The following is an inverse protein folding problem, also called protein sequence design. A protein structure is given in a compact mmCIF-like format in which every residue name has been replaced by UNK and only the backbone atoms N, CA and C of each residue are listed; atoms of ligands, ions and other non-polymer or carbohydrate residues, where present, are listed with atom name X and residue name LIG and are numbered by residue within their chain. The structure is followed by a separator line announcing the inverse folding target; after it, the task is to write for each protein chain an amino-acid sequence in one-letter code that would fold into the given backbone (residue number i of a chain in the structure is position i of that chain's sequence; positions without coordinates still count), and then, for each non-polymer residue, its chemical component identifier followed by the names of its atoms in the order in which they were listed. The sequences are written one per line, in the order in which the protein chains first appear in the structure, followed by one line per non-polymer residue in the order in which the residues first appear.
data_IF_343368709698
#
_entry.id   IF_343368709698
#
_cell.length_a   1.000
_cell.length_b   1.000
_cell.length_c   1.000
_cell.angle_alpha   90.00
_cell.angle_beta   90.00
_cell.angle_gamma   90.00
#
_symmetry.space_group_name_H-M   'P 1'
#
loop_
_entity.id
_entity.type
_entity.pdbx_description
1 polymer ?
#
# COMPACT_ATOMS: atom_id res chain seq x y z
N UNK A 1 14.48 -4.59 -39.70
CA UNK A 1 15.05 -4.86 -37.94
C UNK A 1 14.73 -4.16 -36.97
N UNK A 2 14.20 -4.65 -36.23
CA UNK A 2 13.68 -3.85 -34.92
C UNK A 2 14.87 -3.16 -34.16
N UNK A 3 14.50 -1.92 -34.32
CA UNK A 3 15.44 -0.98 -33.46
C UNK A 3 15.67 -0.98 -32.21
N UNK A 4 16.75 -0.76 -31.62
CA UNK A 4 17.04 -0.44 -30.14
C UNK A 4 16.14 0.18 -29.83
N UNK A 5 15.99 1.44 -30.55
CA UNK A 5 14.92 2.35 -30.08
C UNK A 5 13.19 1.76 -30.02
N UNK A 6 13.12 0.82 -30.54
CA UNK A 6 11.49 0.37 -30.70
C UNK A 6 11.03 -0.75 -29.43
N UNK A 7 12.80 -1.49 -29.24
CA UNK A 7 12.77 -2.04 -27.63
C UNK A 7 12.36 -1.53 -26.55
N UNK A 8 13.12 -0.62 -26.93
CA UNK A 8 13.20 0.91 -25.24
C UNK A 8 11.82 1.07 -25.66
N UNK A 9 11.15 1.40 -26.48
CA UNK A 9 9.68 2.09 -26.34
C UNK A 9 8.46 0.76 -25.62
N UNK A 10 8.62 -0.51 -26.24
CA UNK A 10 8.14 -1.70 -25.65
C UNK A 10 7.92 -1.58 -24.18
N UNK A 11 9.11 -1.49 -23.89
CA UNK A 11 9.92 -1.67 -22.38
C UNK A 11 9.33 -0.83 -21.49
N UNK A 12 9.14 0.42 -21.69
CA UNK A 12 8.69 1.33 -21.50
C UNK A 12 7.36 1.38 -21.19
N UNK A 13 6.23 1.18 -22.42
CA UNK A 13 4.86 0.66 -22.77
C UNK A 13 4.81 -0.26 -21.44
N UNK A 14 5.30 -1.66 -21.32
CA UNK A 14 4.73 -2.70 -21.03
C UNK A 14 5.04 -2.24 -19.23
N UNK A 15 6.27 -1.62 -19.43
CA UNK A 15 6.64 -0.84 -17.70
C UNK A 15 5.09 -0.22 -17.41
N UNK A 16 4.39 0.94 -18.04
CA UNK A 16 3.79 1.77 -17.73
C UNK A 16 2.39 0.96 -17.79
N UNK A 17 2.22 -0.28 -18.75
CA UNK A 17 0.80 -0.86 -18.91
C UNK A 17 0.71 -1.80 -17.67
N UNK A 18 1.54 -2.40 -16.79
CA UNK A 18 2.54 -3.34 -15.70
C UNK A 18 1.32 -1.94 -14.22
N UNK A 19 2.13 -0.81 -14.93
CA UNK A 19 1.50 -0.42 -13.26
C UNK A 19 0.24 0.26 -13.33
N UNK A 20 -0.38 0.75 -14.78
CA UNK A 20 -1.93 0.89 -14.72
C UNK A 20 -2.77 -0.03 -14.34
N UNK A 21 -2.22 -1.46 -15.14
CA UNK A 21 -3.28 -2.40 -14.60
C UNK A 21 -2.79 -3.05 -13.31
N UNK A 22 -2.12 -2.79 -12.37
CA UNK A 22 -1.71 -2.70 -10.83
C UNK A 22 -2.93 -2.14 -10.10
N UNK A 23 -4.10 -1.27 -10.77
CA UNK A 23 -4.97 -0.63 -10.11
C UNK A 23 -5.09 0.36 -9.48
N UNK A 24 -5.65 1.62 -9.04
CA UNK A 24 -5.10 2.32 -8.19
C UNK A 24 -5.00 2.55 -7.01
N UNK A 25 -5.01 0.83 -6.28
CA UNK A 25 -5.05 0.66 -5.22
C UNK A 25 -4.19 -0.42 -4.74
N UNK A 26 -3.51 -1.11 -4.24
CA UNK A 26 -3.47 -2.26 -3.72
C UNK A 26 -3.90 -2.44 -2.28
N UNK A 27 -5.00 -3.66 -2.10
CA UNK A 27 -4.73 -4.29 -0.79
C UNK A 27 -3.82 -4.63 0.06
N UNK A 28 -3.50 -4.45 1.36
CA UNK A 28 -2.55 -5.35 1.80
C UNK A 28 -2.85 -5.48 3.59
N UNK A 29 -2.67 -6.38 4.38
CA UNK A 29 -2.47 -7.21 5.51
C UNK A 29 -1.80 -6.43 6.56
N UNK A 30 -2.00 -6.25 7.36
CA UNK A 30 -1.06 -5.65 8.43
C UNK A 30 -1.31 -5.99 10.23
N UNK A 31 -0.17 -5.90 11.10
CA UNK A 31 -0.85 -5.96 12.42
C UNK A 31 0.07 -4.72 12.96
N UNK A 32 -1.09 -4.63 14.19
CA UNK A 32 -0.79 -3.30 14.82
C UNK A 32 0.21 -3.42 15.92
N UNK A 33 1.54 -2.73 16.15
CA UNK A 33 2.64 -3.17 16.81
C UNK A 33 2.09 -2.12 17.92
N UNK A 34 1.50 -0.52 18.00
CA UNK A 34 1.23 -0.03 18.82
C UNK A 34 -0.12 1.03 18.74
N UNK A 35 -0.52 1.07 19.16
CA UNK A 35 -2.06 1.85 19.49
C UNK A 35 -1.84 3.53 19.47
N UNK A 36 -0.76 3.81 20.28
CA UNK A 36 -0.75 5.23 20.59
C UNK A 36 0.93 5.30 20.62
N UNK A 37 1.81 5.79 20.19
CA UNK A 37 1.32 6.35 18.73
C UNK A 37 1.08 4.94 17.73
N UNK A 38 0.39 5.44 16.72
CA UNK A 38 -0.13 4.41 15.91
C UNK A 38 0.56 4.00 15.19
N UNK A 39 1.20 2.81 15.17
CA UNK A 39 2.45 2.08 14.36
C UNK A 39 1.57 0.71 13.56
N UNK A 40 1.59 0.32 12.54
CA UNK A 40 1.37 -0.73 11.69
C UNK A 40 2.25 -1.66 10.94
N UNK A 41 2.56 -2.32 11.15
CA UNK A 41 3.92 -3.59 10.23
C UNK A 41 2.97 -4.38 9.40
N UNK A 42 3.31 -4.22 8.07
CA UNK A 42 2.40 -4.76 6.83
C UNK A 42 3.47 -6.24 6.46
N UNK A 43 4.72 -6.06 6.75
CA UNK A 43 5.68 -6.88 6.31
C UNK A 43 7.06 -6.41 7.02
N UNK A 44 7.35 -7.79 7.29
CA UNK A 44 8.50 -7.90 8.27
C UNK A 44 9.85 -6.98 7.96
N UNK A 45 9.68 -6.02 7.03
CA UNK A 45 10.63 -4.70 6.44
C UNK A 45 9.60 -3.54 6.18
N UNK A 46 8.68 -3.29 6.60
CA UNK A 46 8.06 -2.17 6.76
C UNK A 46 6.46 -1.95 7.60
N UNK A 47 7.31 -0.53 8.12
CA UNK A 47 6.41 -0.32 9.69
C UNK A 47 6.00 1.02 9.09
N UNK A 48 4.62 1.23 9.31
CA UNK A 48 4.36 2.22 8.64
C UNK A 48 4.00 3.51 10.12
N UNK A 49 3.95 4.48 10.41
CA UNK A 49 3.37 5.21 11.20
C UNK A 49 2.08 6.38 11.23
N UNK A 50 1.65 7.06 12.02
CA UNK A 50 0.64 8.03 11.94
C UNK A 50 0.73 8.64 11.00
N UNK A 51 2.01 9.25 9.87
CA UNK A 51 1.67 10.33 9.35
C UNK A 51 1.05 9.88 7.86
N UNK A 52 1.02 8.34 7.81
CA UNK A 52 1.29 7.67 6.17
C UNK A 52 -0.10 6.99 6.67
N UNK A 53 -0.92 7.06 7.85
CA UNK A 53 -1.94 6.76 7.39
C UNK A 53 -3.51 7.26 7.48
N UNK A 54 -4.72 7.11 7.22
CA UNK A 54 -5.91 7.82 7.00
C UNK A 54 -6.78 6.60 7.51
N UNK A 55 -7.42 7.22 8.82
CA UNK A 55 -7.84 6.43 8.91
C UNK A 55 -9.86 6.37 8.56
N UNK A 56 -10.44 5.59 8.60
CA UNK A 56 -11.65 5.67 8.20
C UNK A 56 -12.98 6.10 9.35
N UNK A 57 -14.05 6.58 9.39
CA UNK A 57 -14.43 6.91 10.56
C UNK A 57 -14.90 5.82 11.47
N UNK A 58 -15.08 5.36 10.84
CA UNK A 58 -15.75 3.43 11.46
C UNK A 58 -14.76 2.31 12.06
N UNK A 59 -13.73 2.52 11.73
CA UNK A 59 -12.64 1.52 11.77
C UNK A 59 -12.47 1.36 13.61
N UNK A 60 -13.20 1.62 14.24
CA UNK A 60 -13.03 1.74 16.03
C UNK A 60 -12.29 1.80 16.65
N UNK A 61 -11.56 1.36 17.90
CA UNK A 61 -10.44 1.62 18.92
C UNK A 61 -9.34 0.78 17.70
N UNK A 62 -8.20 0.81 17.73
CA UNK A 62 -7.42 -0.31 17.08
C UNK A 62 -6.41 -1.08 18.45
N UNK A 63 -6.68 -1.88 18.45
CA UNK A 63 -5.70 -2.68 19.54
C UNK A 63 -4.10 -3.10 19.43
N UNK A 64 -3.33 -3.15 20.04
CA UNK A 64 -2.30 -3.69 19.71
C UNK A 64 -2.15 -5.13 19.86
N UNK A 65 -1.58 -5.65 18.73
CA UNK A 65 -1.46 -6.98 18.11
C UNK A 65 -3.03 -7.36 17.10
N UNK A 66 -3.66 -6.32 17.00
CA UNK A 66 -5.01 -6.85 15.86
C UNK A 66 -4.35 -6.68 14.40
N UNK A 67 -4.82 -7.67 13.23
CA UNK A 67 -4.91 -7.73 11.82
C UNK A 67 -5.54 -6.50 11.59
N UNK A 68 -5.47 -5.50 10.45
CA UNK A 68 -5.83 -4.68 10.21
C UNK A 68 -5.97 -5.01 8.28
N UNK A 69 -6.66 -4.56 7.51
CA UNK A 69 -6.69 -4.45 5.88
C UNK A 69 -6.29 -3.04 5.78
N UNK A 70 -5.72 -3.00 4.60
CA UNK A 70 -5.08 -1.46 4.13
C UNK A 70 -5.17 -1.37 2.55
N UNK A 71 -5.96 -0.37 2.32
CA UNK A 71 -6.01 0.16 0.65
C UNK A 71 -4.31 0.86 0.48
N UNK A 72 -3.20 0.44 0.23
CA UNK A 72 -2.27 1.07 -0.58
C UNK A 72 -2.66 2.22 -1.96
N UNK A 73 -2.53 3.31 -1.68
CA UNK A 73 -2.31 4.01 -2.95
C UNK A 73 -1.59 4.16 -3.59
N UNK A 74 -1.30 3.73 -5.30
CA UNK A 74 -0.36 3.78 -6.05
C UNK A 74 0.29 5.27 -6.14
N UNK A 75 1.48 5.65 -6.33
CA UNK A 75 2.49 6.79 -6.13
C UNK A 75 2.46 7.20 -5.17
N UNK A 76 2.33 6.87 -4.10
CA UNK A 76 2.30 7.46 -2.52
C UNK A 76 2.69 6.69 -1.38
N UNK A 77 3.32 6.90 -0.38
CA UNK A 77 3.05 6.21 1.12
C UNK A 77 2.10 6.14 1.68
N UNK A 78 0.54 5.97 0.82
CA UNK A 78 -0.61 6.66 1.36
C UNK A 78 -1.02 5.31 1.89
N UNK A 79 -1.57 5.28 2.84
CA UNK A 79 -2.38 4.10 3.60
C UNK A 79 -4.08 4.12 4.10
N UNK A 80 -4.82 3.65 3.89
CA UNK A 80 -6.35 4.05 4.15
C UNK A 80 -6.53 2.11 4.50
N UNK A 81 -6.85 2.66 6.20
CA UNK A 81 -7.77 1.88 6.65
C UNK A 81 -8.52 1.15 6.64
N UNK A 82 -8.88 0.12 6.53
CA UNK A 82 -10.37 -0.19 5.80
C UNK A 82 -10.89 -0.83 7.26
N UNK A 83 -10.44 -1.71 8.32
CA UNK A 83 -11.48 -2.68 9.01
C UNK A 83 -10.04 -3.51 9.66
N UNK A 84 -10.52 -3.99 11.06
CA UNK A 84 -10.06 -5.34 11.86
C UNK A 84 -10.63 -6.51 11.47
N UNK A 85 -10.11 -7.34 12.01
CA UNK A 85 -10.55 -8.93 11.66
C UNK A 85 -9.79 -9.58 12.68
#
# INVERSE_FOLDING_TARGET
MYDAKDLLKLIKQAAAEAVEASGPVAVCTGTVINAAPLQVKISSKLTLGSHQMIKCRETGELANQDHVVLLRQQGGQKYIILGVF
#
